data_IF_091696691449
#
_entry.id   IF_091696691449
#
_cell.length_a   1.000
_cell.length_b   1.000
_cell.length_c   1.000
_cell.angle_alpha   90.00
_cell.angle_beta   90.00
_cell.angle_gamma   90.00
#
_symmetry.space_group_name_H-M   'P 1'
#
loop_
_entity.id
_entity.type
_entity.pdbx_description
1 polymer ?
#
# COMPACT_ATOMS: atom_id res chain seq x y z
N UNK A 1 -21.58 -7.16 -6.47
CA UNK A 1 -20.39 -6.75 -5.60
C UNK A 1 -20.57 -5.25 -5.50
N UNK A 2 -20.46 -4.61 -4.69
CA UNK A 2 -20.79 -2.92 -4.57
C UNK A 2 -19.46 -2.63 -3.86
N UNK A 3 -19.12 -1.20 -4.32
CA UNK A 3 -17.57 -0.88 -2.69
C UNK A 3 -18.41 0.71 -2.77
N UNK A 4 -18.67 0.95 -1.37
CA UNK A 4 -18.41 1.96 -1.09
C UNK A 4 -17.26 2.29 0.18
N UNK A 5 -17.18 3.95 0.16
CA UNK A 5 -16.30 4.61 1.35
C UNK A 5 -16.80 4.79 2.68
N UNK A 6 -18.18 5.05 2.59
CA UNK A 6 -19.40 4.83 3.85
C UNK A 6 -19.95 3.76 3.70
N UNK A 7 -20.33 2.89 5.18
CA UNK A 7 -21.29 1.98 4.95
C UNK A 7 -22.65 2.41 4.49
N UNK A 8 -22.62 1.61 3.05
CA UNK A 8 -24.13 1.48 2.61
C UNK A 8 -24.91 1.37 3.28
N UNK A 9 -26.28 2.32 3.17
CA UNK A 9 -27.34 2.36 4.41
C UNK A 9 -27.71 0.81 3.94
N UNK A 10 -27.90 0.02 4.68
CA UNK A 10 -28.50 -0.90 5.22
C UNK A 10 -29.52 -1.23 3.84
N UNK A 11 -29.62 -1.86 2.47
CA UNK A 11 -30.87 -2.14 2.06
C UNK A 11 -31.17 -3.01 2.38
N UNK A 12 -32.90 -2.71 2.38
CA UNK A 12 -33.68 -3.58 2.95
C UNK A 12 -33.70 -4.87 1.80
N UNK A 13 -32.62 -5.55 1.73
CA UNK A 13 -32.20 -6.79 0.55
C UNK A 13 -31.50 -7.54 1.68
N UNK A 14 -32.35 -8.83 2.03
CA UNK A 14 -32.19 -10.24 2.38
C UNK A 14 -30.93 -10.77 1.72
N UNK A 15 -29.81 -10.83 2.46
CA UNK A 15 -29.06 -11.81 1.71
C UNK A 15 -27.63 -11.11 1.63
N UNK A 16 -27.16 -9.88 1.74
CA UNK A 16 -26.23 -8.99 1.42
C UNK A 16 -25.24 -8.74 2.56
N UNK A 17 -24.29 -9.45 2.59
CA UNK A 17 -22.82 -9.37 3.87
C UNK A 17 -22.16 -8.14 3.23
N UNK A 18 -21.63 -7.53 4.69
CA UNK A 18 -20.86 -6.51 4.16
C UNK A 18 -19.02 -7.49 4.82
N UNK A 19 -18.23 -7.10 3.75
CA UNK A 19 -17.37 -7.60 4.04
C UNK A 19 -16.21 -6.10 4.07
N UNK A 20 -15.73 -5.79 5.46
CA UNK A 20 -14.82 -5.04 5.41
C UNK A 20 -13.23 -5.14 5.02
N UNK A 21 -12.83 -4.12 4.49
CA UNK A 21 -11.16 -4.08 3.89
C UNK A 21 -10.69 -3.74 4.65
N UNK A 22 -9.91 -4.10 5.40
CA UNK A 22 -8.26 -3.87 6.19
C UNK A 22 -7.15 -3.36 5.18
N UNK A 23 -6.44 -2.51 6.14
CA UNK A 23 -4.89 -2.33 5.03
C UNK A 23 -4.60 -3.76 5.07
N UNK A 24 -3.40 -3.58 4.10
CA UNK A 24 -2.68 -4.88 4.11
C UNK A 24 -1.57 -4.87 5.12
N UNK A 25 -1.73 -6.45 5.77
CA UNK A 25 -0.91 -6.36 6.82
C UNK A 25 0.60 -6.37 6.37
N UNK A 26 1.83 -6.28 7.44
CA UNK A 26 3.16 -6.11 6.88
C UNK A 26 3.48 -7.24 6.16
N UNK A 27 3.06 -8.62 5.94
CA UNK A 27 3.60 -8.96 5.21
C UNK A 27 3.21 -9.36 3.87
N UNK A 28 1.85 -9.17 3.85
CA UNK A 28 1.06 -8.42 2.44
C UNK A 28 1.18 -7.65 1.57
N UNK A 29 1.75 -6.60 2.20
CA UNK A 29 2.62 -5.26 2.17
C UNK A 29 3.85 -5.66 1.50
N UNK A 30 4.54 -5.98 2.33
CA UNK A 30 5.80 -6.41 1.87
C UNK A 30 6.26 -7.64 0.08
N UNK A 31 5.35 -8.54 0.77
CA UNK A 31 4.83 -8.99 -0.90
C UNK A 31 4.36 -8.44 -2.00
N UNK A 32 3.52 -7.28 -1.46
CA UNK A 32 3.00 -6.70 -2.94
C UNK A 32 4.50 -5.34 -3.20
N UNK A 33 5.36 -5.20 -2.24
CA UNK A 33 6.43 -4.17 -3.01
C UNK A 33 7.07 -4.88 -3.67
N UNK A 34 7.56 -6.28 -3.53
CA UNK A 34 8.51 -7.05 -3.81
C UNK A 34 8.11 -7.32 -5.67
N UNK A 35 7.02 -7.31 -5.71
CA UNK A 35 6.78 -7.25 -7.28
C UNK A 35 6.85 -6.12 -8.17
N UNK A 36 7.54 -5.24 -7.92
CA UNK A 36 7.97 -4.07 -8.48
C UNK A 36 9.58 -4.67 -9.24
N UNK A 37 10.01 -5.59 -8.71
CA UNK A 37 11.41 -5.86 -9.16
C UNK A 37 12.65 -5.01 -8.86
N UNK A 38 12.68 -4.74 -7.91
CA UNK A 38 13.65 -3.21 -7.22
C UNK A 38 14.48 -4.16 -5.97
N UNK A 39 15.64 -3.64 -5.86
CA UNK A 39 16.34 -4.22 -5.00
C UNK A 39 16.07 -4.03 -3.74
N UNK A 40 15.30 -4.44 -2.70
CA UNK A 40 15.36 -4.38 -1.62
C UNK A 40 16.32 -4.65 -0.35
N UNK A 41 17.69 -4.06 0.00
CA UNK A 41 18.03 -3.86 0.73
C UNK A 41 18.02 -3.36 2.30
N UNK A 42 17.86 -4.94 3.16
CA UNK A 42 17.56 -4.42 4.32
C UNK A 42 16.27 -3.47 4.60
N UNK A 43 15.35 -5.10 4.97
CA UNK A 43 14.22 -4.14 5.38
C UNK A 43 13.24 -2.76 4.80
N UNK A 44 13.70 -2.52 3.85
CA UNK A 44 13.55 -1.41 3.09
C UNK A 44 11.61 -1.47 2.91
N UNK A 45 11.82 -2.78 2.28
CA UNK A 45 9.96 -2.62 2.22
C UNK A 45 9.02 -2.73 3.33
N UNK A 46 9.53 -3.09 4.67
CA UNK A 46 8.56 -3.07 5.92
C UNK A 46 8.68 -1.95 6.14
N UNK A 47 9.66 -0.99 6.10
CA UNK A 47 9.33 0.37 6.71
C UNK A 47 8.73 1.20 6.04
N UNK A 48 8.75 0.98 4.39
CA UNK A 48 7.98 1.82 3.37
C UNK A 48 6.54 1.41 3.65
N UNK A 49 6.31 0.10 3.97
CA UNK A 49 4.43 -0.32 4.34
C UNK A 49 4.29 0.26 5.66
N UNK A 50 5.03 0.43 6.36
CA UNK A 50 4.72 1.41 7.37
C UNK A 50 4.67 2.32 7.54
N UNK A 51 5.65 3.31 6.69
CA UNK A 51 4.99 4.97 6.53
C UNK A 51 3.63 4.84 5.77
N UNK A 52 3.35 3.92 4.78
CA UNK A 52 2.19 3.69 4.00
C UNK A 52 1.05 3.00 4.92
N UNK A 53 1.43 2.97 5.86
CA UNK A 53 0.42 1.87 7.24
C UNK A 53 -0.87 1.27 6.48
N UNK A 54 0.16 0.21 5.22
CA UNK A 54 -0.52 -0.91 4.95
C UNK A 54 -0.88 -0.33 3.72
N UNK A 55 -1.78 0.65 3.27
CA UNK A 55 -2.78 1.35 2.34
C UNK A 55 -2.27 1.04 1.14
N UNK A 56 -2.84 0.11 0.24
CA UNK A 56 -2.39 -0.66 -1.41
C UNK A 56 -2.17 0.87 -2.15
N UNK A 57 -3.04 1.56 -2.28
CA UNK A 57 -2.56 2.90 -2.61
C UNK A 57 -1.61 3.78 -2.63
N UNK A 58 -1.85 3.92 -1.66
CA UNK A 58 -0.11 4.64 -0.91
C UNK A 58 0.86 4.14 -1.74
N UNK A 59 1.09 2.92 -0.86
CA UNK A 59 2.24 1.64 -1.73
C UNK A 59 2.24 2.18 -3.23
N UNK A 60 1.17 1.32 -4.19
CA UNK A 60 1.00 1.50 -5.22
C UNK A 60 1.65 3.33 -5.40
N UNK A 61 1.12 4.31 -5.03
CA UNK A 61 1.97 5.84 -5.44
C UNK A 61 3.36 5.98 -5.08
N UNK A 62 3.98 5.00 -4.38
CA UNK A 62 5.39 5.25 -3.70
C UNK A 62 6.09 3.88 -4.88
N UNK A 63 5.66 3.20 -5.66
CA UNK A 63 6.19 2.34 -6.34
C UNK A 63 5.95 3.36 -7.68
N UNK A 64 4.91 3.98 -7.93
CA UNK A 64 4.95 4.60 -9.83
C UNK A 64 5.78 5.72 -9.58
N UNK A 65 6.11 6.22 -8.07
CA UNK A 65 6.61 7.51 -7.87
C UNK A 65 8.36 7.22 -8.27
N UNK A 66 8.71 5.92 -7.82
CA UNK A 66 9.93 5.11 -7.61
C UNK A 66 10.50 4.62 -9.26
N UNK A 67 9.11 3.67 -9.71
CA UNK A 67 9.47 3.29 -11.51
C UNK A 67 9.79 3.87 -12.82
N UNK A 68 8.55 4.78 -11.90
CA UNK A 68 8.59 6.39 -13.38
C UNK A 68 9.21 7.25 -13.40
N UNK A 69 8.93 7.72 -12.04
CA UNK A 69 9.69 8.78 -12.08
C UNK A 69 11.74 9.21 -11.41
N UNK A 70 12.22 8.21 -10.69
CA UNK A 70 13.37 7.77 -9.99
C UNK A 70 13.48 6.28 -10.21
N UNK A 71 14.01 5.78 -12.12
CA UNK A 71 14.45 4.40 -12.10
C UNK A 71 15.84 4.06 -10.85
N UNK A 72 16.63 5.43 -11.14
CA UNK A 72 18.11 4.65 -10.80
C UNK A 72 17.51 4.98 -8.96
N UNK A 73 17.14 5.54 -8.00
CA UNK A 73 16.64 5.62 -6.45
C UNK A 73 16.36 3.88 -6.22
N UNK A 74 17.04 3.68 -5.03
CA UNK A 74 16.54 2.49 -4.48
C UNK A 74 15.37 2.84 -3.81
N UNK A 75 15.05 1.56 -2.90
CA UNK A 75 13.96 1.20 -2.18
C UNK A 75 14.12 2.15 -0.89
N UNK A 76 15.56 2.14 -0.39
CA UNK A 76 16.22 2.81 0.71
C UNK A 76 15.83 4.53 0.51
N UNK A 77 16.00 4.75 -0.59
CA UNK A 77 15.35 6.08 -0.75
C UNK A 77 14.44 6.65 -0.93
N UNK A 78 13.35 5.63 -1.20
CA UNK A 78 11.93 6.02 -1.27
C UNK A 78 11.76 6.27 0.17
N UNK A 79 11.82 5.06 0.72
CA UNK A 79 11.87 5.71 2.28
C UNK A 79 12.34 6.84 2.84
N UNK A 80 13.35 7.24 2.90
CA UNK A 80 13.78 8.60 3.29
C UNK A 80 13.04 9.96 2.48
N UNK A 81 12.52 9.52 1.73
CA UNK A 81 12.19 10.47 0.84
C UNK A 81 10.34 10.73 1.17
N UNK A 82 9.93 9.94 1.70
CA UNK A 82 8.47 9.27 2.37
C UNK A 82 8.70 9.88 3.93
N UNK A 83 9.76 9.77 4.88
CA UNK A 83 10.38 9.33 6.46
C UNK A 83 10.01 10.81 6.56
N UNK A 84 10.75 11.56 5.98
CA UNK A 84 11.49 12.83 6.45
C UNK A 84 10.26 14.10 6.12
N UNK A 85 9.00 13.65 6.11
CA UNK A 85 7.43 14.67 5.73
C UNK A 85 6.70 14.44 6.87
N UNK A 86 7.23 14.34 8.34
CA UNK A 86 6.42 14.11 9.99
C UNK A 86 6.47 15.62 10.04
#
# INVERSE_FOLDING_TARGET
MVTSRTGLPEPAMDGVVAVPLEPLDERAGVEFVRRWRVTDADGAARALVRICSGLPLALRAAGEWLVKKRPQLSLNDAVLAFGTGG
#
